data_IF_217313779292
#
_entry.id   IF_217313779292
#
_cell.length_a   1.000
_cell.length_b   1.000
_cell.length_c   1.000
_cell.angle_alpha   90.00
_cell.angle_beta   90.00
_cell.angle_gamma   90.00
#
_symmetry.space_group_name_H-M   'P 1'
#
loop_
_entity.id
_entity.type
_entity.pdbx_description
1 polymer ?
#
# COMPACT_ATOMS: atom_id res chain seq x y z
N UNK A 1 0.02 -12.60 -10.20
CA UNK A 1 -1.03 -10.97 -9.90
C UNK A 1 -0.10 -10.82 -9.19
N UNK A 2 0.45 -9.60 -8.65
CA UNK A 2 0.67 -9.11 -7.43
C UNK A 2 -0.69 -8.85 -6.44
N UNK A 3 -0.38 -9.47 -5.70
CA UNK A 3 -1.39 -9.43 -4.44
C UNK A 3 -1.20 -7.83 -4.23
N UNK A 4 -2.55 -6.94 -3.88
CA UNK A 4 -1.96 -5.56 -3.80
C UNK A 4 -2.15 -5.81 -2.22
N UNK A 5 -1.15 -4.89 -1.66
CA UNK A 5 -0.81 -4.80 -0.23
C UNK A 5 -2.24 -4.25 0.41
N UNK A 6 -2.19 -5.05 1.53
CA UNK A 6 -4.01 -4.27 2.51
C UNK A 6 -3.79 -3.12 2.59
N UNK A 7 -3.15 -1.92 2.60
CA UNK A 7 -3.51 -0.57 2.37
C UNK A 7 -3.51 -0.31 1.26
N UNK A 8 -3.29 -0.74 0.29
CA UNK A 8 -3.93 -0.51 -1.34
C UNK A 8 -5.41 -0.94 -1.56
N UNK A 9 -5.71 -2.00 -1.13
CA UNK A 9 -7.53 -2.48 -0.48
C UNK A 9 -8.15 -1.36 0.05
N UNK A 10 -7.31 -1.22 1.51
CA UNK A 10 -8.50 -0.08 2.40
C UNK A 10 -8.12 1.47 1.37
N UNK A 11 -7.06 1.99 0.99
CA UNK A 11 -7.33 3.01 0.22
C UNK A 11 -8.63 3.18 -1.13
N UNK A 12 -8.42 1.96 -1.89
CA UNK A 12 -9.56 2.03 -2.99
C UNK A 12 -10.79 1.47 -2.10
N UNK A 13 -10.83 1.02 -0.95
CA UNK A 13 -12.52 1.13 -0.41
C UNK A 13 -12.70 2.13 0.17
N UNK A 14 -12.02 2.68 1.15
CA UNK A 14 -11.92 4.27 1.43
C UNK A 14 -12.50 5.63 0.11
N UNK A 15 -11.80 5.52 -0.84
CA UNK A 15 -12.17 5.98 -2.07
C UNK A 15 -13.87 5.77 -2.82
N UNK A 16 -14.37 3.88 -2.49
CA UNK A 16 -15.18 3.80 -3.05
C UNK A 16 -16.70 4.63 -2.12
N UNK A 17 -16.22 4.44 -0.92
CA UNK A 17 -16.78 5.09 0.37
C UNK A 17 -17.10 6.51 0.50
N UNK A 18 -15.80 7.35 -0.20
CA UNK A 18 -15.94 8.53 -0.20
C UNK A 18 -17.04 9.42 -1.36
N UNK A 19 -16.69 8.26 -2.63
CA UNK A 19 -17.55 8.84 -3.67
C UNK A 19 -18.93 8.28 -3.80
N UNK A 20 -19.28 7.16 -2.95
CA UNK A 20 -20.85 7.03 -2.39
C UNK A 20 -21.14 8.36 -1.69
N UNK A 21 -20.26 8.66 -0.99
CA UNK A 21 -21.16 9.63 0.18
C UNK A 21 -20.85 11.28 -0.35
N UNK A 22 -20.67 11.48 -1.42
CA UNK A 22 -20.32 12.83 -1.89
C UNK A 22 -18.67 13.49 -0.80
N UNK A 23 -18.43 12.86 -0.41
CA UNK A 23 -17.17 13.33 0.70
C UNK A 23 -15.78 13.35 0.06
N UNK A 24 -15.48 13.68 -1.69
CA UNK A 24 -14.34 13.75 -2.31
C UNK A 24 -13.26 15.14 -2.28
N UNK A 25 -14.13 15.79 -1.69
CA UNK A 25 -13.47 17.17 -1.23
C UNK A 25 -12.96 17.81 0.46
N UNK A 26 -13.65 16.28 1.42
CA UNK A 26 -13.26 16.57 2.38
C UNK A 26 -11.53 16.55 2.89
N UNK A 27 -11.18 17.18 3.64
CA UNK A 27 -9.81 17.35 3.94
C UNK A 27 -9.07 15.94 4.67
N UNK A 28 -10.40 16.15 5.76
CA UNK A 28 -9.86 14.57 6.68
C UNK A 28 -9.69 13.31 5.86
N UNK A 29 -10.49 13.44 5.34
CA UNK A 29 -10.15 11.82 4.22
C UNK A 29 -9.65 12.06 2.89
N UNK A 30 -8.97 12.83 2.31
CA UNK A 30 -8.01 13.04 1.67
C UNK A 30 -6.65 13.37 2.59
N UNK A 31 -6.44 13.36 3.57
CA UNK A 31 -5.61 13.30 4.36
C UNK A 31 -5.49 11.77 4.69
N UNK A 32 -6.52 11.34 5.10
CA UNK A 32 -6.40 9.56 5.42
C UNK A 32 -5.88 8.72 4.03
N UNK A 33 -6.57 9.35 2.64
CA UNK A 33 -5.96 8.80 1.30
C UNK A 33 -4.19 8.82 1.01
N UNK A 34 -3.64 10.15 2.16
CA UNK A 34 -2.43 10.28 1.44
C UNK A 34 -1.78 9.55 2.54
N UNK A 35 -2.06 9.22 3.42
CA UNK A 35 -1.44 8.35 4.48
C UNK A 35 -1.31 6.97 4.55
N UNK A 36 -2.47 6.26 3.64
CA UNK A 36 -2.90 5.02 3.03
C UNK A 36 -1.69 4.94 1.49
N UNK A 37 -1.24 6.00 0.73
CA UNK A 37 -0.81 5.70 0.08
C UNK A 37 0.89 6.04 0.21
N UNK A 38 1.26 6.52 1.46
CA UNK A 38 2.26 6.78 1.86
C UNK A 38 2.85 5.08 2.83
N UNK A 39 1.94 4.53 3.24
CA UNK A 39 1.62 3.10 3.64
C UNK A 39 1.78 2.55 3.09
N UNK A 40 1.15 2.13 2.12
CA UNK A 40 1.50 1.19 0.54
C UNK A 40 3.03 1.54 0.51
N UNK A 41 3.72 2.19 0.03
CA UNK A 41 4.52 2.44 -0.64
C UNK A 41 5.71 1.79 0.28
N UNK A 42 5.72 2.25 1.56
CA UNK A 42 6.59 1.71 2.50
C UNK A 42 6.51 0.14 3.10
N UNK A 43 5.28 -0.58 2.63
CA UNK A 43 5.26 -1.99 2.79
C UNK A 43 5.38 -2.36 1.52
N UNK A 44 5.54 -2.02 0.30
CA UNK A 44 6.37 -2.44 -0.86
C UNK A 44 7.72 -2.41 -0.96
N UNK A 45 8.46 -1.29 -0.21
CA UNK A 45 9.86 -1.07 -0.32
C UNK A 45 10.14 -1.94 0.80
N UNK A 46 9.54 -1.93 1.93
CA UNK A 46 9.71 -3.46 2.91
C UNK A 46 9.98 -5.10 2.37
N UNK A 47 8.36 -4.94 1.68
CA UNK A 47 8.40 -6.30 0.88
C UNK A 47 9.74 -6.49 -0.20
N UNK A 48 10.26 -5.62 -1.01
CA UNK A 48 10.94 -5.84 -2.03
C UNK A 48 12.52 -5.87 -1.13
N UNK A 49 13.00 -5.31 -0.36
CA UNK A 49 13.84 -5.69 0.64
C UNK A 49 13.79 -7.01 1.44
N UNK A 50 13.01 -7.54 1.97
CA UNK A 50 12.77 -8.81 2.22
C UNK A 50 12.97 -9.99 1.29
N UNK A 51 12.79 -9.46 0.00
CA UNK A 51 12.65 -10.81 -1.09
C UNK A 51 14.30 -10.23 -1.47
N UNK A 52 14.93 -9.20 -1.62
CA UNK A 52 15.99 -9.38 -2.09
C UNK A 52 17.23 -10.45 -1.02
N UNK A 53 17.15 -9.78 0.09
CA UNK A 53 17.50 -10.67 1.18
C UNK A 53 17.41 -12.16 0.97
N UNK A 54 16.34 -12.66 0.80
CA UNK A 54 16.05 -14.07 0.52
C UNK A 54 16.80 -14.27 -0.90
N UNK A 55 16.73 -13.75 -1.62
CA UNK A 55 17.33 -13.94 -2.82
C UNK A 55 19.30 -14.27 -2.59
N UNK A 56 19.56 -12.98 -2.10
CA UNK A 56 21.06 -12.60 -1.64
C UNK A 56 21.21 -14.45 -0.64
N UNK A 57 20.54 -14.59 -0.27
CA UNK A 57 20.44 -15.87 0.84
C UNK A 57 20.86 -17.50 0.24
N UNK A 58 20.31 -17.03 -0.90
CA UNK A 58 19.66 -18.40 -1.99
C UNK A 58 21.02 -18.50 -2.74
N UNK A 59 21.74 -17.33 -2.69
CA UNK A 59 22.99 -17.46 -3.83
C UNK A 59 24.19 -17.72 -2.84
N UNK A 60 24.10 -17.40 -1.75
CA UNK A 60 25.15 -17.70 -0.72
C UNK A 60 25.30 -19.24 -0.21
N UNK A 61 24.17 -19.57 -0.78
CA UNK A 61 24.01 -21.73 -0.35
C UNK A 61 24.46 -22.67 -1.00
N UNK A 62 25.06 -21.70 -2.12
CA UNK A 62 25.49 -22.58 -3.85
C UNK A 62 26.73 -22.25 -3.84
#
# INVERSE_FOLDING_TARGET
MTSKSIPELLKRSLQSHMAEADLREDEEMQDIITKLTTLSDKVAAAKAQVLAKRAQKAVDKI
#
